data_IF_851925841831
#
_entry.id   IF_851925841831
#
_cell.length_a   1.000
_cell.length_b   1.000
_cell.length_c   1.000
_cell.angle_alpha   90.00
_cell.angle_beta   90.00
_cell.angle_gamma   90.00
#
_symmetry.space_group_name_H-M   'P 1'
#
loop_
_entity.id
_entity.type
_entity.pdbx_description
1 polymer ?
#
# COMPACT_ATOMS: atom_id res chain seq x y z
N UNK A 1 -12.98 34.20 79.30
CA UNK A 1 -12.45 32.70 78.38
C UNK A 1 -13.32 32.47 77.53
N UNK A 2 -13.08 32.18 76.15
CA UNK A 2 -13.31 31.79 74.82
C UNK A 2 -14.96 31.09 74.95
N UNK A 3 -15.53 31.64 74.44
CA UNK A 3 -16.58 31.15 73.24
C UNK A 3 -16.99 32.26 72.33
N UNK A 4 -16.06 32.75 71.51
CA UNK A 4 -16.56 33.07 70.05
C UNK A 4 -15.58 32.97 68.54
N UNK A 5 -15.14 31.77 68.62
CA UNK A 5 -14.34 31.63 67.67
C UNK A 5 -14.40 30.50 66.16
N UNK A 6 -15.73 29.41 66.32
CA UNK A 6 -15.37 28.34 65.84
C UNK A 6 -16.87 27.94 64.69
N UNK A 7 -17.30 29.11 64.87
CA UNK A 7 -18.61 28.92 63.93
C UNK A 7 -18.77 29.37 62.21
N UNK A 8 -17.50 30.47 61.93
CA UNK A 8 -17.33 30.93 60.38
C UNK A 8 -16.08 29.77 59.65
N UNK A 9 -15.72 29.20 60.04
CA UNK A 9 -14.42 28.23 59.73
C UNK A 9 -15.04 27.30 58.61
N UNK A 10 -16.07 26.48 59.32
CA UNK A 10 -16.56 24.99 58.74
C UNK A 10 -17.56 25.88 57.61
N UNK A 11 -18.29 26.87 57.46
CA UNK A 11 -19.19 27.16 56.56
C UNK A 11 -18.55 27.33 54.81
N UNK A 12 -17.13 27.86 55.24
CA UNK A 12 -16.78 28.21 54.00
C UNK A 12 -16.01 27.06 53.24
N UNK A 13 -15.77 26.24 54.05
CA UNK A 13 -15.22 24.54 53.14
C UNK A 13 -15.94 23.66 52.80
N UNK A 14 -17.48 24.08 53.43
CA UNK A 14 -18.65 22.94 52.65
C UNK A 14 -19.24 24.11 51.36
N UNK A 15 -19.25 24.69 50.93
CA UNK A 15 -19.32 25.62 49.67
C UNK A 15 -18.38 25.60 48.94
N UNK A 16 -16.98 25.03 48.95
CA UNK A 16 -16.28 25.45 48.49
C UNK A 16 -16.26 23.61 47.92
N UNK A 17 -16.51 22.79 48.50
CA UNK A 17 -16.25 21.73 47.85
C UNK A 17 -17.78 21.07 47.06
N UNK A 18 -18.75 21.78 47.43
CA UNK A 18 -20.30 21.74 46.48
C UNK A 18 -19.82 22.38 45.24
N UNK A 19 -19.52 23.41 44.98
CA UNK A 19 -18.70 24.00 43.67
C UNK A 19 -18.00 22.82 42.56
N UNK A 20 -17.48 22.33 43.28
CA UNK A 20 -16.34 21.65 42.41
C UNK A 20 -17.00 20.38 41.88
N UNK A 21 -17.75 19.97 42.61
CA UNK A 21 -18.42 18.48 42.02
C UNK A 21 -20.09 18.70 41.12
N UNK A 22 -19.56 20.06 40.59
CA UNK A 22 -20.01 20.50 39.14
C UNK A 22 -19.26 19.50 38.19
N UNK A 23 -19.53 17.80 38.17
CA UNK A 23 -19.64 16.81 37.20
C UNK A 23 -19.31 17.86 35.62
N UNK A 24 -18.77 17.99 35.12
CA UNK A 24 -18.44 18.30 33.68
C UNK A 24 -19.58 17.29 33.23
N UNK A 25 -20.44 17.70 33.12
CA UNK A 25 -21.71 17.06 31.99
C UNK A 25 -20.95 16.89 30.61
N UNK A 26 -19.46 15.78 30.54
CA UNK A 26 -19.30 14.96 29.33
C UNK A 26 -20.48 14.49 28.83
N UNK A 27 -20.88 15.30 27.80
CA UNK A 27 -21.43 14.09 27.28
C UNK A 27 -20.77 13.03 26.31
N UNK A 28 -21.29 11.88 27.31
CA UNK A 28 -20.19 11.31 26.69
C UNK A 28 -20.25 10.33 25.81
N UNK A 29 -20.02 10.13 24.52
CA UNK A 29 -20.17 9.89 22.87
C UNK A 29 -20.28 8.16 23.18
N UNK A 30 -21.51 7.85 23.62
CA UNK A 30 -21.81 6.57 23.62
C UNK A 30 -21.39 5.54 22.21
N UNK A 31 -21.68 6.40 20.77
CA UNK A 31 -21.86 5.86 19.44
C UNK A 31 -21.28 6.39 18.68
N UNK A 32 -20.08 6.78 18.12
CA UNK A 32 -20.00 7.43 16.79
C UNK A 32 -20.55 6.73 15.85
N UNK A 33 -21.38 7.64 14.83
CA UNK A 33 -21.94 7.42 13.42
C UNK A 33 -21.42 7.48 12.61
N UNK A 34 -21.27 7.08 10.91
CA UNK A 34 -20.83 7.40 9.83
C UNK A 34 -21.79 7.74 8.94
N UNK A 35 -21.55 8.37 7.79
CA UNK A 35 -22.69 8.34 6.79
C UNK A 35 -22.79 6.91 6.16
N UNK A 36 -23.87 6.46 5.11
CA UNK A 36 -23.86 5.33 4.74
C UNK A 36 -22.60 5.10 3.67
N UNK A 37 -21.98 6.26 2.66
CA UNK A 37 -21.01 6.34 1.69
C UNK A 37 -19.90 6.69 2.73
N UNK A 38 -19.45 5.95 4.19
CA UNK A 38 -18.17 6.16 5.16
C UNK A 38 -18.13 4.76 5.61
N UNK A 39 -16.73 4.38 6.17
CA UNK A 39 -16.08 3.71 6.36
C UNK A 39 -15.73 4.00 8.02
N UNK A 40 -16.60 3.73 9.15
CA UNK A 40 -15.72 4.24 10.39
C UNK A 40 -14.52 3.11 10.30
N UNK A 41 -13.05 4.12 10.83
CA UNK A 41 -12.20 3.62 11.43
C UNK A 41 -11.75 4.03 12.43
N UNK A 42 -11.39 2.99 13.68
CA UNK A 42 -11.42 4.08 14.96
C UNK A 42 -12.36 4.92 15.11
N UNK A 43 -12.17 6.50 16.02
CA UNK A 43 -13.34 7.03 16.11
C UNK A 43 -13.83 8.37 14.85
N UNK A 44 -12.74 7.91 13.75
CA UNK A 44 -13.31 8.71 12.53
C UNK A 44 -13.67 8.17 11.61
N UNK A 45 -14.78 8.49 10.78
CA UNK A 45 -15.19 8.25 9.43
C UNK A 45 -14.85 9.07 7.96
N UNK A 46 -14.19 7.75 7.11
CA UNK A 46 -13.67 8.05 6.14
C UNK A 46 -14.58 7.30 5.19
N UNK A 47 -14.17 8.61 3.57
CA UNK A 47 -15.35 8.30 2.55
C UNK A 47 -15.02 6.61 1.97
N UNK A 48 -15.61 6.08 1.43
CA UNK A 48 -15.46 4.70 0.57
C UNK A 48 -14.17 5.10 -0.34
N UNK A 49 -13.10 4.39 -0.65
CA UNK A 49 -12.83 4.22 -1.88
C UNK A 49 -13.55 4.32 -3.40
N UNK A 50 -13.01 5.32 -4.17
CA UNK A 50 -13.73 5.28 -5.26
C UNK A 50 -13.56 3.77 -6.31
N UNK A 51 -14.55 3.43 -7.35
CA UNK A 51 -13.99 2.52 -8.35
C UNK A 51 -12.62 2.48 -8.59
N UNK A 52 -12.09 1.41 -8.96
CA UNK A 52 -10.72 1.23 -9.20
C UNK A 52 -9.43 1.55 -8.00
N UNK A 53 -9.89 1.77 -6.75
CA UNK A 53 -9.26 2.13 -5.30
C UNK A 53 -9.46 1.29 -4.43
N UNK A 54 -8.45 0.56 -3.63
CA UNK A 54 -8.73 0.09 -2.72
C UNK A 54 -7.93 1.06 -1.49
N UNK A 55 -8.22 0.26 -0.46
CA UNK A 55 -8.20 0.79 0.88
C UNK A 55 -6.54 0.62 1.65
N UNK A 56 -5.68 1.25 1.55
CA UNK A 56 -4.37 0.92 2.16
C UNK A 56 -3.99 2.00 3.53
N UNK A 57 -4.10 1.47 4.85
CA UNK A 57 -4.31 2.49 6.19
C UNK A 57 -5.76 3.04 5.61
N UNK A 58 -5.26 4.79 5.84
CA UNK A 58 -6.38 5.56 5.56
C UNK A 58 -6.28 6.06 4.16
N UNK A 59 -5.72 5.74 3.35
CA UNK A 59 -5.69 6.37 2.16
C UNK A 59 -6.46 5.42 1.18
N UNK A 60 -6.97 6.04 0.03
CA UNK A 60 -7.20 4.93 -0.89
C UNK A 60 -6.35 5.04 -1.90
N UNK A 61 -5.78 3.77 -2.48
CA UNK A 61 -4.53 3.62 -3.65
C UNK A 61 -5.08 2.93 -4.77
N UNK A 62 -4.88 3.51 -6.18
CA UNK A 62 -5.06 3.12 -7.39
C UNK A 62 -4.83 1.05 -7.09
N UNK A 63 -5.64 0.57 -7.65
CA UNK A 63 -5.69 -0.89 -7.92
C UNK A 63 -4.58 -1.14 -9.03
N UNK A 64 -3.73 -1.88 -8.95
CA UNK A 64 -2.92 -2.48 -10.55
C UNK A 64 -3.80 -2.91 -11.37
N UNK A 65 -3.52 -2.24 -12.83
CA UNK A 65 -4.24 -3.03 -14.15
C UNK A 65 -3.43 -4.70 -14.20
N UNK A 66 -4.59 -5.34 -14.85
CA UNK A 66 -4.06 -6.43 -15.34
C UNK A 66 -2.63 -6.72 -15.76
N UNK A 67 -2.01 -7.42 -15.42
CA UNK A 67 -0.37 -7.98 -16.14
C UNK A 67 0.63 -6.87 -15.07
N UNK A 68 0.10 -5.89 -13.88
CA UNK A 68 1.20 -5.28 -13.16
C UNK A 68 1.00 -6.19 -11.41
N UNK A 69 2.32 -6.41 -11.86
CA UNK A 69 2.16 -6.78 -9.81
C UNK A 69 2.34 -5.97 -9.10
N UNK A 70 1.60 -6.10 -8.02
CA UNK A 70 1.43 -4.89 -6.84
C UNK A 70 2.79 -4.83 -6.52
N UNK A 71 3.46 -3.85 -6.07
CA UNK A 71 4.46 -3.75 -5.18
C UNK A 71 4.85 -2.29 -3.90
N UNK A 72 3.38 -2.63 -3.45
CA UNK A 72 3.12 -1.67 -2.54
C UNK A 72 2.64 -0.33 -2.85
N UNK A 73 3.22 0.73 -3.10
CA UNK A 73 3.47 2.32 -3.72
C UNK A 73 3.62 2.09 -4.68
N UNK A 74 3.93 1.00 -5.81
CA UNK A 74 3.75 0.77 -7.30
C UNK A 74 3.01 -0.48 -7.53
N UNK A 75 2.88 -0.09 -9.44
CA UNK A 75 2.65 -1.55 -10.01
C UNK A 75 4.04 -1.31 -10.56
N UNK A 76 4.46 -3.04 -11.19
CA UNK A 76 5.55 -3.07 -11.85
C UNK A 76 5.26 -4.37 -13.17
N UNK A 77 5.60 -4.04 -14.18
CA UNK A 77 5.59 -5.01 -14.91
C UNK A 77 6.96 -5.98 -14.53
N UNK A 78 6.35 -7.01 -14.40
CA UNK A 78 7.67 -8.76 -14.56
C UNK A 78 8.17 -8.58 -15.79
N UNK A 79 9.64 -9.07 -15.24
CA UNK A 79 10.72 -9.30 -16.01
C UNK A 79 10.93 -10.76 -15.75
N UNK A 80 11.86 -11.40 -16.28
CA UNK A 80 12.35 -12.56 -15.67
C UNK A 80 13.52 -13.36 -16.31
N UNK A 81 14.75 -14.07 -16.17
CA UNK A 81 15.55 -14.70 -16.05
C UNK A 81 15.64 -15.59 -17.29
N UNK A 82 16.73 -15.42 -17.82
CA UNK A 82 16.92 -16.67 -19.01
C UNK A 82 17.75 -17.63 -18.56
N UNK A 83 18.51 -18.03 -17.04
CA UNK A 83 19.18 -18.79 -16.73
C UNK A 83 20.60 -18.69 -16.68
N UNK A 84 21.64 -18.80 -16.53
CA UNK A 84 23.00 -19.07 -16.69
C UNK A 84 23.27 -19.09 -18.05
N UNK A 85 22.58 -19.60 -19.07
CA UNK A 85 22.98 -19.98 -20.66
C UNK A 85 23.88 -20.71 -20.92
N UNK A 86 24.10 -21.01 -21.76
CA UNK A 86 24.72 -21.94 -22.54
C UNK A 86 26.54 -21.54 -22.81
N UNK A 87 27.83 -21.36 -21.79
CA UNK A 87 28.77 -21.29 -21.99
C UNK A 87 29.96 -22.10 -22.97
N UNK A 88 30.49 -22.06 -23.84
CA UNK A 88 31.52 -22.83 -24.10
C UNK A 88 32.14 -23.65 -23.17
N UNK A 89 32.51 -25.21 -23.18
CA UNK A 89 32.69 -25.85 -21.97
C UNK A 89 34.05 -26.87 -23.01
N UNK A 90 34.80 -27.44 -21.70
CA UNK A 90 35.60 -27.99 -22.68
C UNK A 90 35.21 -29.65 -23.34
N UNK A 91 36.51 -29.84 -24.45
CA UNK A 91 35.76 -31.15 -25.06
C UNK A 91 34.72 -30.10 -26.29
N UNK A 92 34.44 -28.61 -26.42
CA UNK A 92 33.73 -28.06 -27.21
C UNK A 92 34.72 -27.94 -28.66
N UNK A 93 34.43 -27.45 -29.87
CA UNK A 93 35.29 -27.08 -30.95
C UNK A 93 35.34 -25.70 -30.64
N UNK A 94 36.40 -24.99 -31.08
CA UNK A 94 36.65 -23.23 -30.83
C UNK A 94 35.25 -22.80 -31.57
N UNK A 95 34.38 -22.96 -31.67
CA UNK A 95 33.20 -22.15 -32.08
C UNK A 95 31.82 -22.15 -31.65
N UNK A 96 30.82 -21.80 -31.70
CA UNK A 96 29.44 -21.75 -30.83
C UNK A 96 28.75 -22.84 -31.27
N UNK A 97 29.17 -23.57 -31.96
CA UNK A 97 27.64 -24.60 -32.10
C UNK A 97 27.54 -25.45 -31.19
N UNK A 98 28.39 -25.76 -30.67
CA UNK A 98 27.82 -26.41 -29.80
C UNK A 98 27.31 -26.40 -28.54
N UNK A 99 27.78 -24.91 -28.00
CA UNK A 99 26.83 -23.73 -27.18
C UNK A 99 25.15 -23.75 -27.71
N UNK A 100 25.38 -23.61 -28.97
CA UNK A 100 23.87 -23.05 -30.09
C UNK A 100 23.29 -24.62 -29.54
N UNK A 101 23.83 -25.77 -29.74
CA UNK A 101 23.09 -27.05 -30.03
C UNK A 101 22.56 -27.03 -28.75
N UNK A 102 23.01 -27.26 -27.36
CA UNK A 102 22.40 -27.50 -26.45
C UNK A 102 21.56 -26.69 -25.78
N UNK A 103 21.31 -25.40 -26.60
CA UNK A 103 20.21 -24.03 -26.03
C UNK A 103 18.92 -24.97 -26.64
N UNK A 104 19.32 -24.99 -28.25
CA UNK A 104 18.15 -25.65 -28.83
C UNK A 104 17.16 -26.47 -28.66
N UNK A 105 18.36 -27.71 -28.28
CA UNK A 105 18.04 -28.65 -27.20
C UNK A 105 16.43 -28.61 -26.00
N UNK A 106 17.27 -27.50 -25.47
CA UNK A 106 16.74 -27.52 -24.19
C UNK A 106 15.29 -26.64 -24.77
N UNK A 107 15.69 -25.68 -25.39
CA UNK A 107 14.31 -24.69 -26.03
C UNK A 107 13.94 -24.46 -26.89
N UNK A 108 13.54 -25.67 -27.93
CA UNK A 108 13.07 -25.91 -29.10
C UNK A 108 11.96 -25.03 -29.95
N UNK A 109 11.40 -24.33 -28.93
CA UNK A 109 10.03 -23.24 -29.51
C UNK A 109 10.62 -21.88 -29.09
N UNK A 110 11.48 -20.92 -28.68
CA UNK A 110 12.55 -19.76 -28.21
C UNK A 110 13.20 -19.30 -29.59
N UNK A 111 14.24 -20.76 -29.45
CA UNK A 111 15.12 -20.29 -30.43
C UNK A 111 16.20 -19.55 -29.48
N UNK A 112 17.36 -19.87 -30.37
CA UNK A 112 18.71 -19.03 -29.17
C UNK A 112 19.58 -17.76 -30.09
N UNK A 113 20.31 -17.10 -29.29
CA UNK A 113 20.95 -16.02 -29.05
C UNK A 113 22.05 -16.18 -28.42
N UNK A 114 23.00 -15.61 -28.95
CA UNK A 114 24.73 -15.35 -28.44
C UNK A 114 24.62 -13.91 -27.52
N UNK A 115 24.76 -13.51 -26.62
CA UNK A 115 25.55 -12.32 -25.75
C UNK A 115 26.99 -12.91 -25.42
N UNK A 116 27.56 -12.09 -25.77
CA UNK A 116 29.49 -11.77 -25.49
C UNK A 116 29.43 -13.33 -25.85
N UNK A 117 30.25 -14.26 -24.65
CA UNK A 117 30.73 -15.28 -25.48
C UNK A 117 29.54 -16.39 -24.60
N UNK A 118 28.41 -16.35 -24.28
CA UNK A 118 27.36 -16.99 -23.86
C UNK A 118 26.14 -16.91 -24.73
N UNK A 119 25.66 -18.22 -25.14
CA UNK A 119 24.43 -18.62 -25.59
C UNK A 119 23.51 -18.55 -24.65
N UNK A 120 22.07 -17.99 -25.35
CA UNK A 120 20.71 -18.05 -24.25
C UNK A 120 19.70 -18.32 -24.97
N UNK A 121 18.57 -18.89 -24.43
CA UNK A 121 17.48 -18.71 -25.31
C UNK A 121 16.95 -17.15 -25.25
N UNK A 122 16.53 -16.96 -26.72
CA UNK A 122 15.55 -16.01 -27.14
C UNK A 122 13.83 -16.05 -26.13
N UNK A 123 13.88 -14.23 -25.94
CA UNK A 123 13.04 -13.71 -25.13
C UNK A 123 11.53 -14.47 -26.17
N UNK A 124 10.72 -14.41 -25.10
CA UNK A 124 9.20 -14.46 -24.99
C UNK A 124 8.43 -13.35 -25.80
N UNK A 125 7.53 -13.77 -26.55
CA UNK A 125 6.83 -12.80 -27.57
C UNK A 125 6.13 -11.57 -26.26
N UNK A 126 6.70 -10.44 -26.84
CA UNK A 126 6.35 -9.08 -26.04
C UNK A 126 7.65 -8.84 -24.62
N UNK A 127 8.83 -9.26 -25.01
CA UNK A 127 9.83 -9.47 -24.46
C UNK A 127 10.96 -9.16 -24.84
N UNK A 128 12.18 -8.15 -24.54
CA UNK A 128 13.73 -8.52 -25.06
C UNK A 128 14.66 -8.45 -24.20
N UNK A 129 15.88 -8.73 -24.96
CA UNK A 129 17.07 -9.23 -24.10
C UNK A 129 17.37 -7.38 -23.36
N UNK A 130 17.33 -7.72 -22.13
CA UNK A 130 18.18 -6.29 -21.34
C UNK A 130 19.04 -7.23 -20.67
N UNK A 131 20.29 -6.71 -21.06
CA UNK A 131 21.87 -7.25 -20.69
C UNK A 131 22.34 -8.78 -21.15
N UNK A 132 22.47 -9.77 -20.23
CA UNK A 132 23.34 -11.14 -20.78
C UNK A 132 21.82 -11.95 -20.79
N UNK A 133 21.10 -11.80 -19.36
CA UNK A 133 20.18 -12.97 -18.89
C UNK A 133 18.53 -12.47 -18.79
N UNK A 134 18.60 -11.25 -18.88
CA UNK A 134 17.06 -10.83 -18.19
C UNK A 134 16.04 -10.56 -19.87
N UNK A 135 14.90 -10.88 -19.80
CA UNK A 135 13.99 -10.53 -20.71
C UNK A 135 12.61 -9.90 -20.19
N UNK A 136 13.08 -8.50 -20.35
CA UNK A 136 12.43 -7.60 -19.69
C UNK A 136 10.95 -6.89 -20.77
N UNK A 137 9.74 -6.52 -20.71
CA UNK A 137 8.57 -5.70 -21.55
C UNK A 137 9.14 -4.78 -21.96
N UNK A 138 8.15 -4.21 -22.71
CA UNK A 138 8.64 -3.29 -23.32
C UNK A 138 8.14 -2.03 -21.64
N UNK A 139 8.53 -0.58 -21.66
CA UNK A 139 8.32 0.13 -20.44
C UNK A 139 6.92 0.78 -20.66
N UNK A 140 5.92 0.44 -19.20
CA UNK A 140 4.51 0.88 -19.93
C UNK A 140 4.02 2.24 -19.30
N UNK A 141 3.82 2.65 -19.90
CA UNK A 141 2.79 4.01 -20.03
C UNK A 141 2.35 4.02 -18.82
N UNK A 142 2.20 4.56 -17.79
CA UNK A 142 1.74 4.76 -16.46
C UNK A 142 0.48 5.94 -16.80
N UNK A 143 0.57 6.58 -17.45
CA UNK A 143 -0.64 7.83 -17.83
C UNK A 143 -1.77 7.30 -18.37
N UNK A 144 -1.31 6.40 -19.52
CA UNK A 144 -2.34 5.77 -19.97
C UNK A 144 -3.04 4.38 -19.12
N UNK A 145 -2.24 4.05 -18.20
CA UNK A 145 -2.57 2.76 -17.56
C UNK A 145 -3.34 3.61 -16.19
N UNK A 146 -4.01 5.02 -15.87
CA UNK A 146 -4.18 5.44 -15.28
C UNK A 146 -3.63 5.65 -13.22
N UNK A 147 -2.28 5.50 -13.76
CA UNK A 147 -1.27 5.46 -12.65
C UNK A 147 -0.08 6.60 -12.63
N UNK A 148 0.44 6.90 -12.07
CA UNK A 148 1.29 7.98 -11.32
C UNK A 148 2.56 8.26 -11.84
N UNK A 149 3.95 8.67 -11.22
CA UNK A 149 5.18 8.34 -12.09
C UNK A 149 5.67 7.72 -12.40
N UNK A 150 6.69 7.35 -13.51
CA UNK A 150 6.97 6.47 -14.42
C UNK A 150 8.84 6.43 -13.30
N UNK A 151 8.69 5.19 -13.34
CA UNK A 151 10.12 4.35 -12.87
C UNK A 151 10.49 3.35 -13.43
N UNK A 152 11.13 3.22 -14.47
CA UNK A 152 11.99 1.79 -15.04
C UNK A 152 10.11 0.96 -15.56
N UNK A 153 10.08 -0.26 -15.21
CA UNK A 153 9.26 -0.96 -15.08
C UNK A 153 8.17 -0.79 -14.04
N UNK A 154 8.37 -0.24 -13.11
CA UNK A 154 7.18 0.86 -12.18
C UNK A 154 6.57 1.52 -12.60
N UNK A 155 5.31 1.61 -12.16
CA UNK A 155 4.53 3.18 -11.77
C UNK A 155 3.84 3.15 -10.74
N UNK A 156 4.14 4.44 -10.44
CA UNK A 156 3.81 4.84 -8.53
C UNK A 156 2.48 4.76 -8.65
N UNK A 157 1.39 4.40 -7.90
CA UNK A 157 0.01 4.41 -7.72
C UNK A 157 -0.36 5.94 -7.42
N UNK A 158 -1.63 5.97 -7.70
CA UNK A 158 -2.35 7.78 -7.29
C UNK A 158 -2.63 6.79 -5.98
N UNK A 159 -3.25 8.41 -5.25
CA UNK A 159 -3.24 8.07 -3.89
C UNK A 159 -4.37 9.00 -3.49
N UNK A 160 -5.19 8.80 -2.88
CA UNK A 160 -6.46 9.58 -2.95
C UNK A 160 -6.26 9.47 -1.01
N UNK A 161 -5.56 10.85 -0.50
CA UNK A 161 -5.22 11.05 1.07
C UNK A 161 -6.91 10.74 1.59
N UNK A 162 -6.93 10.18 2.55
CA UNK A 162 -8.09 9.69 3.28
C UNK A 162 -8.33 11.11 4.19
N UNK A 163 -9.65 11.79 4.28
CA UNK A 163 -9.90 12.92 4.84
C UNK A 163 -11.15 12.69 6.47
N UNK A 164 -10.06 12.57 7.43
CA UNK A 164 -10.34 11.83 8.45
C UNK A 164 -11.82 13.23 9.43
N UNK A 165 -12.95 12.73 9.16
CA UNK A 165 -13.97 13.54 9.87
C UNK A 165 -14.35 12.78 11.21
N UNK A 166 -15.05 13.45 12.09
CA UNK A 166 -15.48 13.35 13.36
C UNK A 166 -17.17 12.64 13.12
N UNK A 167 -16.94 11.30 13.49
CA UNK A 167 -18.55 10.86 13.20
C UNK A 167 -19.59 11.76 14.23
N UNK A 168 -20.83 11.20 13.66
CA UNK A 168 -22.09 11.89 14.86
C UNK A 168 -22.35 11.39 16.20
N UNK A 169 -21.85 11.53 17.40
CA UNK A 169 -22.10 11.66 18.16
C UNK A 169 -24.01 11.12 18.83
N UNK A 170 -23.77 9.89 19.79
CA UNK A 170 -25.07 9.64 20.55
C UNK A 170 -24.88 9.85 21.25
N UNK A 171 -25.39 10.81 22.01
CA UNK A 171 -25.15 10.88 23.46
C UNK A 171 -26.84 9.94 24.41
N UNK A 172 -26.05 9.22 25.35
CA UNK A 172 -26.97 9.63 26.20
C UNK A 172 -27.64 10.56 26.84
N UNK A 173 -28.64 11.30 27.20
CA UNK A 173 -29.81 11.49 28.02
C UNK A 173 -29.80 11.04 29.39
N UNK A 174 -28.79 10.72 30.48
CA UNK A 174 -29.34 10.42 31.48
C UNK A 174 -30.19 10.93 32.37
N UNK A 175 -31.25 10.94 32.25
CA UNK A 175 -33.06 11.26 32.71
C UNK A 175 -32.71 11.37 33.75
N UNK A 176 -32.15 12.41 34.65
CA UNK A 176 -32.08 13.08 36.04
C UNK A 176 -33.71 12.64 36.48
N UNK A 177 -33.62 10.99 37.17
CA UNK A 177 -34.95 11.21 38.39
C UNK A 177 -34.42 11.61 39.36
#
# INVERSE_FOLDING_TARGET
MFTTCAIFSIGLLLAVTTVLAKTSRQNECVRTFCADNQAKIGEFCYEHCPAGYARFGFDCHSVCPQGMRNDGLFCRRSEYGRGAGYPWKFGDALNDNAMFERCRADNPQLGCEKHGLIVYPKCRDGYSAFGCCICRPERPDCGSLGLGTQVDLSCSKRIIIGKPQKGTCLYFLHDVA
#
